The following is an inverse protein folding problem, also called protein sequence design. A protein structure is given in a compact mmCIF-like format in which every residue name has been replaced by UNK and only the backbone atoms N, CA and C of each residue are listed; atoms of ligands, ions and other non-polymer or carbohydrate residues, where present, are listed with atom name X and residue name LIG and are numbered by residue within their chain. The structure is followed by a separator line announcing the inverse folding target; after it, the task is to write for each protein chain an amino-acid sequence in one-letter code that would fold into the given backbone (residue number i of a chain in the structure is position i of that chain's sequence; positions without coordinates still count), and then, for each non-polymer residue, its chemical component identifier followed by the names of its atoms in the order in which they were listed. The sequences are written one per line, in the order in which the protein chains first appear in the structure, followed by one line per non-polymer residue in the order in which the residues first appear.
data_IF_524637852306
#
_entry.id   IF_524637852306
#
_cell.length_a   1.000
_cell.length_b   1.000
_cell.length_c   1.000
_cell.angle_alpha   90.00
_cell.angle_beta   90.00
_cell.angle_gamma   90.00
#
_symmetry.space_group_name_H-M   'P 1'
#
loop_
_entity.id
_entity.type
_entity.pdbx_description
1 polymer ?
#
# COMPACT_ATOMS: atom_id res chain seq x y z
N UNK A 1 23.00 1.57 12.81
CA UNK A 1 21.79 1.18 12.35
C UNK A 1 20.62 1.06 12.59
N UNK A 2 19.69 1.14 12.03
CA UNK A 2 18.35 1.13 12.39
C UNK A 2 17.50 0.93 11.66
N UNK A 3 17.63 -0.34 10.60
CA UNK A 3 16.23 -0.83 9.71
C UNK A 3 14.66 -1.30 10.47
N UNK A 4 14.24 -0.75 9.37
CA UNK A 4 12.48 -1.09 9.47
C UNK A 4 12.37 -3.04 10.05
N UNK A 5 13.20 -3.56 9.72
CA UNK A 5 13.65 -5.10 9.44
C UNK A 5 13.65 -5.29 11.29
N UNK A 6 14.59 -4.37 11.53
CA UNK A 6 15.41 -4.73 13.23
C UNK A 6 14.12 -3.98 14.27
N UNK A 7 13.10 -3.21 14.02
CA UNK A 7 12.29 -2.94 14.43
C UNK A 7 10.37 -3.33 14.18
N UNK A 8 10.21 -4.30 13.41
CA UNK A 8 9.05 -4.61 13.05
C UNK A 8 8.61 -5.19 14.24
N UNK A 9 8.94 -5.95 14.84
CA UNK A 9 8.22 -6.50 16.33
C UNK A 9 7.92 -5.43 17.07
N UNK A 10 8.04 -3.92 16.86
CA UNK A 10 7.35 -3.03 17.69
C UNK A 10 6.88 -2.16 16.67
N UNK A 11 5.96 -2.63 15.72
CA UNK A 11 4.89 -2.04 14.98
C UNK A 11 3.76 -1.65 15.78
N UNK A 12 3.20 -0.26 16.16
CA UNK A 12 2.02 -0.28 17.11
C UNK A 12 1.27 0.66 15.84
N UNK A 13 -0.27 -0.02 15.45
CA UNK A 13 -0.52 0.43 14.53
C UNK A 13 -1.02 0.13 13.31
N UNK A 14 -1.15 0.73 12.41
CA UNK A 14 -1.62 0.11 10.98
C UNK A 14 -1.09 0.50 9.77
N UNK A 15 -0.44 -0.77 9.02
CA UNK A 15 0.91 -0.46 7.67
C UNK A 15 0.23 -0.51 6.54
N UNK A 16 0.91 -0.31 5.85
CA UNK A 16 0.42 -0.36 4.11
C UNK A 16 1.94 -0.42 3.90
N UNK A 17 2.20 -1.30 2.99
CA UNK A 17 3.59 -1.13 2.31
C UNK A 17 3.24 -1.39 0.56
N UNK A 18 4.21 -0.32 -0.22
CA UNK A 18 3.30 -0.26 -1.62
C UNK A 18 4.52 -0.53 -2.32
N UNK A 19 4.75 -1.03 -3.26
CA UNK A 19 5.64 -1.61 -3.95
C UNK A 19 5.60 -1.72 -5.62
N UNK A 20 6.39 -0.96 -6.29
CA UNK A 20 6.61 -0.73 -7.83
C UNK A 20 7.15 -2.22 -8.86
N UNK A 21 6.70 -2.58 -9.37
CA UNK A 21 7.63 -3.98 -9.85
C UNK A 21 9.02 -3.74 -10.63
N UNK A 22 8.90 -2.27 -11.14
CA UNK A 22 9.86 -2.03 -12.01
C UNK A 22 10.79 -0.75 -11.11
N UNK A 23 10.69 -0.64 -9.62
CA UNK A 23 11.44 -0.10 -9.19
C UNK A 23 13.54 -0.33 -9.60
N UNK A 24 13.69 0.14 -10.42
CA UNK A 24 15.65 -0.31 -11.09
C UNK A 24 16.63 0.31 -10.01
N UNK A 25 15.52 0.87 -8.76
CA UNK A 25 16.71 1.77 -8.11
C UNK A 25 16.86 1.09 -7.03
N UNK A 26 16.04 0.31 -6.21
CA UNK A 26 15.60 -0.46 -4.93
C UNK A 26 15.79 -1.98 -5.38
N UNK A 27 16.72 -2.62 -4.76
CA UNK A 27 16.60 -4.09 -4.97
C UNK A 27 15.03 -4.22 -4.19
N UNK A 28 14.02 -4.91 -4.58
CA UNK A 28 12.66 -5.17 -3.51
C UNK A 28 13.11 -5.96 -2.52
N UNK A 29 14.01 -6.94 -2.75
CA UNK A 29 14.57 -7.53 -1.44
C UNK A 29 14.58 -6.73 -0.17
N UNK A 30 14.56 -5.63 0.18
CA UNK A 30 14.96 -4.56 1.24
C UNK A 30 13.35 -4.54 1.81
N UNK A 31 12.10 -4.54 0.74
CA UNK A 31 10.87 -4.47 1.41
C UNK A 31 10.48 -5.82 1.52
N UNK A 32 10.47 -7.28 0.67
CA UNK A 32 10.73 -8.24 1.29
C UNK A 32 11.03 -8.77 2.92
N UNK A 33 12.43 -8.18 2.67
CA UNK A 33 13.25 -8.42 4.63
C UNK A 33 12.17 -7.49 5.48
N UNK A 34 11.51 -6.44 5.16
CA UNK A 34 10.37 -6.24 6.65
C UNK A 34 9.22 -7.23 6.26
N UNK A 35 8.33 -7.53 5.22
CA UNK A 35 7.33 -8.45 5.05
C UNK A 35 7.63 -9.75 5.86
N UNK A 36 9.10 -9.93 5.80
CA UNK A 36 9.55 -11.42 6.44
C UNK A 36 9.32 -11.09 7.88
N UNK A 37 10.10 -9.94 8.58
CA UNK A 37 10.54 -9.82 9.70
C UNK A 37 8.59 -9.16 10.69
N UNK A 38 7.71 -9.03 9.83
CA UNK A 38 6.13 -8.50 10.09
C UNK A 38 5.80 -9.86 10.61
N UNK A 39 5.93 -10.68 9.53
CA UNK A 39 5.48 -12.20 9.31
C UNK A 39 5.81 -12.89 10.44
N UNK A 40 7.28 -13.33 10.68
CA UNK A 40 7.67 -13.68 12.03
C UNK A 40 7.89 -13.30 13.14
N UNK A 41 7.26 -11.79 13.11
CA UNK A 41 6.67 -11.36 14.40
C UNK A 41 5.26 -11.19 15.04
N UNK A 42 4.18 -11.71 14.36
CA UNK A 42 2.83 -12.18 13.98
C UNK A 42 2.37 -10.42 13.99
N UNK A 43 2.83 -9.49 12.49
CA UNK A 43 1.96 -8.52 12.86
C UNK A 43 0.98 -8.08 11.33
N UNK A 44 0.29 -7.80 11.95
CA UNK A 44 -0.82 -7.29 10.57
C UNK A 44 0.03 -6.02 9.47
N UNK A 45 -0.35 -6.56 8.73
CA UNK A 45 0.18 -5.38 7.37
C UNK A 45 -0.60 -5.40 5.97
N UNK A 46 -0.85 -4.23 5.47
CA UNK A 46 -1.21 -4.42 3.91
C UNK A 46 -0.23 -4.15 3.04
N UNK A 47 -0.23 -5.29 1.97
CA UNK A 47 0.30 -4.79 1.05
C UNK A 47 0.10 -4.55 -0.57
N UNK A 48 0.79 -4.08 -0.85
CA UNK A 48 0.12 -3.86 -2.50
C UNK A 48 1.29 -3.85 -3.44
N UNK A 49 1.67 -4.97 -4.22
CA UNK A 49 2.08 -5.00 -5.48
C UNK A 49 1.86 -4.22 -6.82
N UNK A 50 2.52 -2.90 -7.41
CA UNK A 50 2.16 -2.50 -8.68
C UNK A 50 2.51 -2.81 -9.96
N UNK A 51 2.14 -3.82 -10.66
CA UNK A 51 2.92 -4.30 -11.64
C UNK A 51 3.08 -3.12 -13.04
N UNK A 52 4.29 -3.10 -13.53
CA UNK A 52 4.70 -1.80 -14.38
C UNK A 52 5.03 -0.54 -14.00
N UNK A 53 4.94 -0.80 -12.53
CA UNK A 53 4.93 0.79 -12.19
C UNK A 53 6.53 1.13 -12.17
N UNK A 54 7.11 2.22 -12.32
CA UNK A 54 8.67 2.24 -12.27
C UNK A 54 8.74 3.13 -10.74
N UNK A 55 9.42 3.97 -9.75
CA UNK A 55 10.05 4.57 -9.05
C UNK A 55 8.50 5.65 -8.56
N UNK A 56 7.18 5.31 -8.35
CA UNK A 56 6.17 6.05 -8.48
C UNK A 56 5.05 5.08 -6.76
N UNK A 57 4.44 6.33 -6.53
CA UNK A 57 3.60 6.05 -5.40
C UNK A 57 2.10 4.96 -5.86
N UNK A 58 2.80 3.97 -6.31
CA UNK A 58 1.82 2.94 -7.18
C UNK A 58 0.67 3.89 -8.25
N UNK A 59 1.06 4.92 -9.08
CA UNK A 59 -0.07 5.23 -10.23
C UNK A 59 -1.49 5.67 -9.36
N UNK A 60 -2.33 6.41 -9.71
CA UNK A 60 -3.58 6.57 -9.51
C UNK A 60 -4.28 5.65 -8.68
N UNK A 61 -4.15 3.96 -9.07
CA UNK A 61 -4.50 2.98 -8.12
C UNK A 61 -3.38 2.79 -6.94
N UNK A 62 -2.47 3.07 -6.56
CA UNK A 62 -1.99 3.38 -5.70
C UNK A 62 -2.13 4.11 -4.83
N UNK A 63 -2.79 5.69 -4.97
CA UNK A 63 -3.66 6.47 -4.60
C UNK A 63 -4.33 6.84 -3.99
N UNK A 64 -4.89 5.78 -4.81
CA UNK A 64 -6.99 5.03 -4.28
C UNK A 64 -6.84 4.25 -3.57
N UNK A 65 -5.97 3.31 -3.19
CA UNK A 65 -5.65 2.09 -1.90
C UNK A 65 -5.26 3.01 -0.70
N UNK A 66 -3.92 4.05 -0.87
CA UNK A 66 -3.27 4.76 0.04
C UNK A 66 -4.20 5.34 0.94
N UNK A 67 -5.56 6.17 0.05
CA UNK A 67 -6.74 6.80 0.47
C UNK A 67 -7.87 5.90 0.94
N UNK A 68 -8.45 5.17 0.97
CA UNK A 68 -9.15 3.78 1.23
C UNK A 68 -8.25 3.43 2.66
N UNK A 69 -7.21 3.30 2.63
CA UNK A 69 -6.87 2.87 4.07
C UNK A 69 -6.28 3.94 5.02
N UNK A 70 -6.29 4.87 4.61
CA UNK A 70 -6.73 6.26 5.62
C UNK A 70 -8.26 6.33 6.10
N UNK A 71 -9.31 5.69 5.12
CA UNK A 71 -10.24 6.43 5.66
C UNK A 71 -10.83 5.25 6.50
N UNK A 72 -10.28 3.58 6.51
CA UNK A 72 -10.53 2.88 7.00
C UNK A 72 -10.15 2.92 7.98
N UNK A 73 -8.48 3.73 8.67
CA UNK A 73 -7.48 3.27 9.68
C UNK A 73 -8.08 4.49 10.40
N UNK A 74 -8.15 5.86 9.94
CA UNK A 74 -7.76 6.95 10.37
C UNK A 74 -9.29 7.04 11.12
N UNK A 75 -10.51 7.13 9.89
CA UNK A 75 -11.88 7.55 9.79
C UNK A 75 -12.53 6.54 10.50
N UNK A 76 -12.10 5.36 10.72
CA UNK A 76 -12.61 4.17 10.97
C UNK A 76 -14.02 3.89 10.47
N UNK A 77 -14.48 4.06 9.06
CA UNK A 77 -15.70 3.68 7.87
C UNK A 77 -14.98 2.78 7.03
N UNK A 78 -16.03 2.03 6.44
CA UNK A 78 -15.46 1.46 5.26
C UNK A 78 -15.05 2.03 3.91
N UNK A 79 -14.15 2.33 3.08
CA UNK A 79 -14.11 3.16 2.06
C UNK A 79 -15.48 2.51 0.82
N UNK A 80 -15.83 3.58 0.35
CA UNK A 80 -16.86 3.45 -0.73
C UNK A 80 -15.83 2.36 -1.81
N UNK A 81 -16.93 1.49 -2.66
CA UNK A 81 -16.34 0.71 -3.88
C UNK A 81 -16.73 1.48 -4.55
N UNK A 82 -15.75 2.05 -5.60
CA UNK A 82 -15.34 2.84 -6.42
C UNK A 82 -16.31 2.10 -7.80
N UNK A 83 -16.25 1.25 -7.74
CA UNK A 83 -17.66 0.83 -9.07
C UNK A 83 -18.53 1.51 -9.07
N UNK A 84 -18.92 2.18 -8.08
CA UNK A 84 -20.52 3.34 -7.84
C UNK A 84 -19.49 4.97 -8.29
N UNK A 85 -18.27 5.07 -8.94
CA UNK A 85 -18.05 6.38 -9.17
C UNK A 85 -17.71 5.81 -10.83
N UNK A 86 -18.09 4.59 -11.72
CA UNK A 86 -18.09 5.09 -12.71
C UNK A 86 -19.25 5.91 -13.08
N UNK A 87 -18.55 7.21 -13.72
CA UNK A 87 -19.54 8.23 -13.92
C UNK A 87 -20.49 7.78 -14.75
N UNK A 88 -21.67 8.04 -14.40
CA UNK A 88 -23.40 7.74 -15.68
C UNK A 88 -23.33 8.96 -15.61
N UNK A 89 -22.41 9.62 -16.75
CA UNK A 89 -22.35 10.87 -17.78
C UNK A 89 -22.98 10.20 -19.11
N UNK A 90 -24.42 10.13 -19.39
CA UNK A 90 -24.75 9.74 -20.55
C UNK A 90 -24.42 10.98 -21.69
N UNK A 91 -23.76 11.89 -21.31
CA UNK A 91 -23.54 13.54 -21.14
C UNK A 91 -22.80 13.60 -22.41
N UNK A 92 -22.11 13.61 -23.49
CA UNK A 92 -21.62 13.97 -24.94
C UNK A 92 -21.67 13.53 -25.98
N UNK A 93 -22.66 14.06 -26.52
CA UNK A 93 -22.94 14.01 -28.21
C UNK A 93 -21.92 15.29 -28.68
#
# INVERSE_FOLDING_TARGET
ASSNVDNAYRLQGKLLLIVGELDTNVDPSSTYQVIDALIEADKDFDFLLVPGADHTSGGEFGERKRRDFFVRHLLGVEPPAWSRYVVSDPGSF
#
